data_IF_592916241158
#
_entry.id   IF_592916241158
#
_cell.length_a   1.000
_cell.length_b   1.000
_cell.length_c   1.000
_cell.angle_alpha   90.00
_cell.angle_beta   90.00
_cell.angle_gamma   90.00
#
_symmetry.space_group_name_H-M   'P 1'
#
loop_
_entity.id
_entity.type
_entity.pdbx_description
1 polymer ?
#
# COMPACT_ATOMS: atom_id res chain seq x y z
N UNK A 1 1.54 -8.53 2.69
CA UNK A 1 1.39 -7.31 1.95
C UNK A 1 -0.04 -7.65 1.44
N UNK A 2 -0.95 -6.77 1.65
CA UNK A 2 -2.21 -6.55 1.57
C UNK A 2 -2.82 -5.52 0.86
N UNK A 3 -3.31 -5.40 -0.51
CA UNK A 3 -4.47 -4.35 -0.93
C UNK A 3 -5.50 -4.07 -0.89
N UNK A 4 -6.54 -2.70 -1.14
CA UNK A 4 -7.62 -2.50 -0.29
C UNK A 4 -8.94 -3.72 -1.21
N UNK A 5 -8.43 -4.39 -1.86
CA UNK A 5 -9.23 -5.67 -2.70
C UNK A 5 -10.35 -6.35 -1.92
N UNK A 6 -11.24 -6.85 -2.23
CA UNK A 6 -12.32 -7.48 -1.16
C UNK A 6 -11.74 -8.82 -0.71
N UNK A 7 -10.48 -9.59 -1.66
CA UNK A 7 -9.87 -10.94 -0.84
C UNK A 7 -8.77 -10.48 -0.36
N UNK A 8 -8.83 -9.30 0.45
CA UNK A 8 -8.45 -8.56 1.80
C UNK A 8 -8.72 -9.70 3.39
N UNK A 9 -9.66 -9.38 3.17
CA UNK A 9 -10.17 -10.24 4.55
C UNK A 9 -9.91 -11.97 4.35
N UNK A 10 -9.58 -12.40 3.59
CA UNK A 10 -9.95 -13.74 3.38
C UNK A 10 -8.06 -14.14 3.22
N UNK A 11 -7.17 -13.17 2.34
CA UNK A 11 -5.68 -13.09 2.83
C UNK A 11 -5.51 -12.82 4.62
N UNK A 12 -6.02 -11.86 5.06
CA UNK A 12 -5.72 -11.74 6.41
C UNK A 12 -6.18 -12.77 7.51
N UNK A 13 -7.09 -13.70 7.46
CA UNK A 13 -7.38 -15.04 7.83
C UNK A 13 -6.54 -15.80 7.48
N UNK A 14 -6.10 -15.94 6.68
CA UNK A 14 -4.98 -17.26 6.27
C UNK A 14 -3.63 -16.70 6.96
N UNK A 15 -3.31 -15.31 7.01
CA UNK A 15 -1.97 -15.28 7.71
C UNK A 15 -2.39 -14.97 9.14
N UNK A 16 -3.05 -14.52 9.17
CA UNK A 16 -3.51 -14.54 11.02
C UNK A 16 -3.12 -15.91 11.26
N UNK A 17 -3.69 -17.22 10.86
CA UNK A 17 -3.22 -18.36 11.37
C UNK A 17 -2.00 -19.06 11.22
N UNK A 18 -0.86 -18.06 10.32
CA UNK A 18 0.85 -18.61 10.00
C UNK A 18 1.51 -18.02 10.70
N UNK A 19 1.31 -16.42 11.73
CA UNK A 19 1.96 -16.25 11.70
C UNK A 19 2.63 -15.45 12.91
N UNK A 20 4.04 -15.81 13.70
CA UNK A 20 4.64 -15.23 14.50
C UNK A 20 6.04 -14.53 13.72
N UNK A 21 6.26 -15.27 12.66
CA UNK A 21 7.42 -14.34 11.51
C UNK A 21 6.74 -13.73 10.82
N UNK A 22 5.87 -13.28 10.54
CA UNK A 22 5.73 -12.54 9.09
C UNK A 22 5.35 -11.20 9.59
N UNK A 23 5.67 -10.37 8.80
CA UNK A 23 5.81 -9.16 8.65
C UNK A 23 4.50 -8.62 7.63
N UNK A 24 3.37 -8.05 8.49
CA UNK A 24 1.99 -7.23 7.58
C UNK A 24 2.34 -6.05 7.48
N UNK A 25 1.89 -6.20 6.07
CA UNK A 25 2.29 -4.66 5.37
C UNK A 25 0.77 -4.11 4.64
N UNK A 26 0.93 -2.91 5.15
CA UNK A 26 -0.60 -2.51 4.77
C UNK A 26 -0.78 -1.16 3.74
N UNK A 27 -1.44 -0.97 3.00
CA UNK A 27 -1.35 0.56 2.06
C UNK A 27 -2.48 1.81 2.46
N UNK A 28 -2.30 2.63 2.22
CA UNK A 28 -3.55 4.01 1.73
C UNK A 28 -4.57 3.56 2.67
N UNK A 29 -5.73 3.65 2.09
CA UNK A 29 -7.02 3.49 2.87
C UNK A 29 -7.59 2.50 3.79
N UNK A 30 -6.19 1.63 4.22
CA UNK A 30 -6.76 0.44 4.55
C UNK A 30 -7.58 0.76 6.27
N UNK A 31 -7.06 1.16 6.72
CA UNK A 31 -7.53 1.94 8.00
C UNK A 31 -9.50 1.78 8.17
N UNK A 32 -10.01 2.49 6.82
CA UNK A 32 -11.27 2.44 7.03
C UNK A 32 -11.45 0.99 7.38
N UNK A 33 -11.06 -0.33 6.85
CA UNK A 33 -11.82 -1.46 7.45
C UNK A 33 -11.53 -1.40 8.64
N UNK A 34 -12.04 -1.31 9.70
CA UNK A 34 -11.53 -1.38 11.00
C UNK A 34 -11.45 -2.88 11.46
N UNK A 35 -12.51 -3.29 11.16
CA UNK A 35 -12.23 -5.24 11.29
C UNK A 35 -11.28 -5.93 10.74
N UNK A 36 -10.80 -5.59 10.04
CA UNK A 36 -9.62 -6.02 9.23
C UNK A 36 -8.43 -5.75 9.70
N UNK A 37 -8.23 -4.16 9.90
CA UNK A 37 -7.12 -3.68 11.03
C UNK A 37 -6.92 -4.51 12.53
N UNK A 38 -7.53 -5.08 13.11
CA UNK A 38 -8.01 -5.39 14.51
C UNK A 38 -7.86 -6.91 14.54
N UNK A 39 -8.08 -7.24 13.39
CA UNK A 39 -8.01 -8.62 12.62
C UNK A 39 -6.68 -8.83 12.22
N UNK A 40 -5.73 -7.84 11.45
CA UNK A 40 -4.62 -8.12 10.91
C UNK A 40 -3.25 -7.79 11.71
N UNK A 41 -3.74 -6.93 12.57
CA UNK A 41 -2.51 -6.43 13.25
C UNK A 41 -1.37 -5.72 12.94
N UNK A 42 -1.14 -5.09 11.54
CA UNK A 42 -0.19 -4.56 10.81
C UNK A 42 0.90 -3.84 11.45
N UNK A 43 2.30 -4.88 10.62
CA UNK A 43 3.42 -3.99 10.96
C UNK A 43 3.85 -2.84 10.53
N UNK A 44 3.67 -2.50 9.64
CA UNK A 44 4.03 -1.19 8.47
C UNK A 44 3.15 -0.84 7.99
N UNK A 45 2.78 0.46 7.92
CA UNK A 45 1.64 0.93 6.51
C UNK A 45 2.45 1.96 5.94
N UNK A 46 1.74 1.97 4.80
CA UNK A 46 3.09 2.53 3.54
C UNK A 46 1.72 3.88 3.02
N UNK A 47 1.61 4.71 3.07
CA UNK A 47 1.54 6.38 2.20
C UNK A 47 2.28 6.10 0.99
N UNK A 48 1.90 6.57 -0.33
CA UNK A 48 2.24 6.94 -1.18
C UNK A 48 1.74 8.10 -2.17
N UNK A 49 0.55 8.14 -1.80
CA UNK A 49 -0.57 8.63 -2.84
C UNK A 49 -0.47 10.61 -2.85
N UNK A 50 -0.15 11.21 -3.16
CA UNK A 50 -0.35 12.92 -3.14
C UNK A 50 -2.07 13.20 -2.17
N UNK A 51 -2.92 12.48 -2.57
CA UNK A 51 -3.63 12.56 -1.45
C UNK A 51 -3.80 12.55 -0.18
N UNK A 52 -2.71 12.09 0.27
CA UNK A 52 -2.73 12.03 1.74
C UNK A 52 -1.81 13.39 2.03
N UNK A 53 -1.33 13.94 1.68
CA UNK A 53 -0.50 15.12 2.13
C UNK A 53 -1.55 16.51 1.24
N UNK A 54 -2.53 16.29 0.93
CA UNK A 54 -3.92 17.39 0.22
C UNK A 54 -4.76 17.63 1.83
N UNK A 55 -4.66 18.96 2.03
CA UNK A 55 -5.23 19.35 3.07
C UNK A 55 -6.86 19.57 2.90
N UNK A 56 -7.60 18.69 1.93
CA UNK A 56 -8.53 18.54 1.35
C UNK A 56 -8.97 16.99 2.13
N UNK A 57 -8.27 16.16 2.62
CA UNK A 57 -8.06 14.63 3.16
C UNK A 57 -7.41 14.36 4.59
N UNK A 58 -7.69 15.62 5.33
CA UNK A 58 -7.07 15.86 6.48
C UNK A 58 -7.64 14.52 7.41
N UNK A 59 -8.81 14.68 7.52
CA UNK A 59 -9.63 13.14 8.05
C UNK A 59 -8.76 11.96 8.31
N UNK A 60 -8.94 11.68 7.00
CA UNK A 60 -8.59 10.13 6.80
C UNK A 60 -6.80 10.01 7.01
N UNK A 61 -5.86 11.29 6.70
CA UNK A 61 -4.89 11.11 7.23
C UNK A 61 -4.47 11.16 8.70
N UNK A 62 -5.35 11.78 9.57
CA UNK A 62 -5.27 12.01 10.57
C UNK A 62 -6.28 10.53 11.09
N UNK A 63 -6.69 9.74 11.01
CA UNK A 63 -6.95 8.72 11.54
C UNK A 63 -6.07 7.62 11.14
N UNK A 64 -5.23 7.63 9.89
CA UNK A 64 -4.30 6.70 10.14
C UNK A 64 -3.03 7.10 10.89
N UNK A 65 -2.75 8.34 11.01
CA UNK A 65 -1.33 8.56 12.00
C UNK A 65 -1.77 8.43 13.27
N UNK A 66 -3.51 8.34 14.04
CA UNK A 66 -3.65 7.97 15.24
C UNK A 66 -3.48 6.38 15.25
N UNK A 67 -4.02 5.79 13.94
CA UNK A 67 -4.11 4.24 14.18
C UNK A 67 -2.28 3.65 14.19
N UNK A 68 -1.34 4.37 13.38
CA UNK A 68 -0.22 3.94 13.57
C UNK A 68 1.00 4.47 15.33
N UNK A 69 0.77 5.47 15.77
CA UNK A 69 0.64 5.95 16.89
C UNK A 69 0.34 4.82 17.66
N UNK A 70 -1.23 4.42 17.96
CA UNK A 70 -1.59 3.95 19.19
C UNK A 70 -1.23 2.86 19.12
N UNK A 71 -0.92 1.80 17.78
CA UNK A 71 -0.58 0.57 17.41
C UNK A 71 0.77 0.26 17.80
N UNK A 72 2.14 1.10 17.73
CA UNK A 72 3.13 0.87 17.33
C UNK A 72 3.73 0.46 16.21
N UNK A 73 2.86 0.77 14.92
CA UNK A 73 3.03 0.42 13.49
C UNK A 73 4.45 1.52 12.90
N UNK A 74 4.87 0.66 12.30
CA UNK A 74 5.80 1.75 11.76
C UNK A 74 5.50 2.41 10.05
N UNK A 75 5.56 3.78 9.92
CA UNK A 75 4.96 4.31 8.53
C UNK A 75 6.09 4.60 7.71
N UNK A 76 6.07 3.92 6.17
CA UNK A 76 6.45 4.34 4.84
C UNK A 76 6.12 4.71 4.23
N UNK A 77 6.70 6.31 4.10
CA UNK A 77 6.77 7.22 3.14
C UNK A 77 7.67 7.61 2.26
N UNK A 78 7.51 8.50 0.93
CA UNK A 78 8.50 9.26 0.62
C UNK A 78 9.05 10.36 1.55
N UNK A 79 10.77 10.05 1.00
CA UNK A 79 11.51 11.01 2.15
C UNK A 79 11.40 12.31 1.99
N UNK A 80 10.66 12.83 0.80
CA UNK A 80 10.33 14.13 0.85
C UNK A 80 9.18 14.73 1.52
N UNK A 81 8.49 13.45 2.23
CA UNK A 81 7.26 14.41 2.98
C UNK A 81 7.37 13.92 4.42
N UNK A 82 8.49 13.74 5.07
CA UNK A 82 9.17 13.22 6.41
C UNK A 82 9.00 14.85 6.68
N UNK A 83 9.65 15.58 6.62
CA UNK A 83 9.75 17.26 7.43
C UNK A 83 7.80 17.44 7.62
N UNK A 84 7.12 17.80 6.43
CA UNK A 84 5.67 17.63 6.60
C UNK A 84 5.30 16.90 7.85
N UNK A 85 5.30 15.79 7.76
CA UNK A 85 4.58 14.71 8.60
C UNK A 85 5.10 14.96 9.96
N UNK A 86 6.29 15.38 10.37
CA UNK A 86 6.89 15.39 11.72
C UNK A 86 6.41 17.30 12.37
N UNK A 87 6.45 18.30 11.21
CA UNK A 87 6.21 19.43 11.63
C UNK A 87 4.88 19.91 11.59
N UNK A 88 4.53 19.53 10.74
CA UNK A 88 2.97 19.85 10.61
C UNK A 88 1.68 18.88 11.08
N UNK A 89 2.44 17.30 11.01
CA UNK A 89 1.37 16.37 11.68
C UNK A 89 1.76 15.81 13.04
N UNK A 90 2.80 16.24 13.74
CA UNK A 90 3.46 15.55 14.68
C UNK A 90 3.32 14.44 14.76
N UNK A 91 3.94 13.37 13.84
CA UNK A 91 4.36 12.13 13.49
C UNK A 91 6.05 12.06 13.89
N UNK A 92 5.78 10.49 14.97
CA UNK A 92 7.30 10.39 15.89
C UNK A 92 8.48 10.05 14.23
N UNK A 93 9.64 10.48 14.38
CA UNK A 93 10.53 10.92 13.28
C UNK A 93 11.17 9.31 13.50
N UNK A 94 10.91 8.87 15.01
CA UNK A 94 11.73 7.40 14.42
C UNK A 94 10.71 6.10 14.47
N UNK A 95 9.41 6.42 14.09
CA UNK A 95 8.42 5.38 13.21
C UNK A 95 8.51 5.64 11.42
N UNK A 96 9.13 6.70 11.64
CA UNK A 96 9.02 7.03 10.05
C UNK A 96 10.24 5.92 9.16
N UNK A 97 9.91 5.50 8.25
CA UNK A 97 10.71 4.74 6.98
C UNK A 97 10.42 6.11 6.09
N UNK A 98 11.74 6.52 5.23
CA UNK A 98 11.45 6.89 4.03
C UNK A 98 11.95 6.44 2.88
N UNK A 99 11.29 6.39 1.78
CA UNK A 99 12.04 5.45 0.35
C UNK A 99 12.14 7.15 -0.67
N UNK A 100 12.94 6.77 -1.31
CA UNK A 100 13.30 7.33 -2.31
C UNK A 100 12.43 6.72 -3.83
N UNK A 101 11.75 7.58 -4.52
CA UNK A 101 10.95 7.25 -5.38
C UNK A 101 11.81 7.40 -7.14
N UNK A 102 13.06 7.15 -7.02
CA UNK A 102 13.99 6.93 -8.09
C UNK A 102 14.43 5.65 -8.73
N UNK A 103 14.06 4.59 -8.19
CA UNK A 103 14.61 3.48 -9.53
C UNK A 103 13.51 3.24 -10.49
N UNK A 104 14.51 2.98 -11.50
CA UNK A 104 13.97 3.32 -13.31
C UNK A 104 14.15 1.46 -13.75
N UNK A 105 15.36 0.95 -12.99
CA UNK A 105 15.24 -0.77 -13.52
C UNK A 105 14.93 -1.77 -12.42
N UNK A 106 14.41 -2.90 -12.99
CA UNK A 106 13.84 -3.78 -12.54
C UNK A 106 15.05 -4.39 -11.49
N UNK A 107 14.82 -3.71 -10.43
CA UNK A 107 15.60 -4.93 -9.27
C UNK A 107 14.76 -4.50 -7.93
N UNK A 108 15.19 -5.49 -7.04
CA UNK A 108 14.53 -4.99 -5.51
C UNK A 108 15.64 -4.14 -4.63
N UNK A 109 14.92 -3.39 -3.91
CA UNK A 109 15.80 -2.43 -2.79
C UNK A 109 16.15 -3.94 -1.79
N UNK A 110 17.55 -2.68 -0.69
CA UNK A 110 17.68 -3.39 0.25
C UNK A 110 17.53 -2.36 0.99
N UNK A 111 17.45 -2.65 2.44
CA UNK A 111 17.09 -2.47 3.71
C UNK A 111 17.93 -0.66 3.79
N UNK A 112 19.15 -0.77 3.35
CA UNK A 112 19.84 0.11 3.60
C UNK A 112 19.75 0.95 2.20
N UNK A 113 18.90 0.84 1.06
CA UNK A 113 18.82 1.78 0.14
C UNK A 113 17.24 1.17 -0.44
N UNK A 114 16.20 2.02 0.44
CA UNK A 114 15.00 1.89 0.02
C UNK A 114 14.53 2.80 -1.14
N UNK A 115 14.05 1.99 -2.16
CA UNK A 115 13.65 3.06 -3.36
C UNK A 115 12.74 2.40 -4.14
N UNK A 116 11.55 3.10 -4.87
CA UNK A 116 10.83 2.30 -5.21
C UNK A 116 10.46 2.78 -6.86
N UNK A 117 10.00 1.84 -7.62
CA UNK A 117 9.81 2.51 -9.03
C UNK A 117 9.19 3.53 -9.20
N UNK A 118 9.62 4.61 -10.27
CA UNK A 118 9.19 5.88 -10.68
C UNK A 118 7.86 5.63 -11.72
N UNK A 119 7.97 4.62 -12.25
CA UNK A 119 6.76 4.34 -13.29
C UNK A 119 5.80 3.57 -13.00
N UNK A 120 5.51 2.82 -12.00
CA UNK A 120 4.51 2.20 -11.55
C UNK A 120 3.45 3.24 -11.00
N UNK A 121 2.48 2.48 -11.27
CA UNK A 121 0.88 3.68 -11.43
C UNK A 121 0.00 2.83 -10.14
N UNK A 122 0.37 2.08 -9.58
CA UNK A 122 -0.52 1.52 -8.22
C UNK A 122 0.69 1.11 -6.98
N UNK A 123 -0.08 0.97 -5.57
CA UNK A 123 0.62 1.68 -4.45
C UNK A 123 1.46 0.00 -4.14
N UNK A 124 0.75 -1.75 -4.75
CA UNK A 124 1.14 -2.25 -4.28
C UNK A 124 2.64 -2.63 -5.18
N UNK A 125 2.57 -2.39 -6.33
CA UNK A 125 3.62 -2.54 -7.35
C UNK A 125 4.95 -1.87 -7.69
N UNK A 126 4.26 -0.26 -6.93
CA UNK A 126 5.08 0.24 -6.89
C UNK A 126 5.90 0.86 -5.93
N UNK A 127 5.41 0.41 -4.28
CA UNK A 127 5.91 1.05 -2.92
C UNK A 127 6.03 -0.35 -2.43
N UNK A 128 4.73 -1.37 -2.05
CA UNK A 128 4.53 -2.60 -1.45
C UNK A 128 5.19 -3.95 -1.54
N UNK A 129 5.35 -3.46 -3.44
CA UNK A 129 6.64 -5.22 -3.31
C UNK A 129 8.19 -5.08 -3.01
N UNK A 130 8.48 -3.45 -3.64
CA UNK A 130 9.72 -2.82 -2.91
C UNK A 130 10.08 -3.39 -1.38
N UNK A 131 8.97 -2.53 -0.90
CA UNK A 131 9.21 -2.44 0.80
C UNK A 131 9.17 -3.95 1.00
N UNK A 132 8.48 -4.81 0.58
CA UNK A 132 8.24 -6.37 1.04
C UNK A 132 9.41 -6.87 1.13
N UNK A 133 10.20 -6.65 -0.52
CA UNK A 133 11.22 -7.52 -0.80
C UNK A 133 12.72 -7.11 -0.23
N UNK A 134 12.57 -5.60 0.75
CA UNK A 134 13.62 -5.23 1.09
C UNK A 134 13.71 -5.92 2.45
N UNK A 135 12.51 -6.04 3.04
CA UNK A 135 12.11 -6.40 4.41
C UNK A 135 12.64 -8.33 4.52
N UNK A 136 11.92 -8.97 3.64
CA UNK A 136 11.22 -10.24 3.21
C UNK A 136 11.85 -10.96 2.37
N UNK A 137 12.62 -12.49 2.79
CA UNK A 137 12.84 -13.66 1.38
C UNK A 137 11.27 -13.27 0.76
N UNK A 138 10.66 -13.96 1.18
CA UNK A 138 9.09 -14.42 0.77
C UNK A 138 8.08 -13.55 0.89
N UNK A 139 7.38 -13.46 -0.02
CA UNK A 139 6.40 -12.12 -0.39
C UNK A 139 5.04 -12.87 -0.97
N UNK A 140 4.07 -12.74 0.41
CA UNK A 140 2.64 -12.70 0.15
C UNK A 140 1.54 -11.32 -0.27
N UNK A 141 0.88 -11.90 -1.66
CA UNK A 141 -0.01 -10.88 -2.02
C UNK A 141 -1.22 -10.83 -1.35
N UNK A 142 -2.38 -10.11 -0.98
CA UNK A 142 -3.28 -10.09 -1.14
C UNK A 142 -4.70 -9.05 -1.04
N UNK A 143 -5.47 -9.31 -1.60
CA UNK A 143 -6.23 -8.13 -2.09
C UNK A 143 -6.13 -6.83 -3.75
N UNK A 144 -5.38 -7.56 -3.94
CA UNK A 144 -5.15 -7.22 -5.41
C UNK A 144 -5.74 -7.59 -6.90
N UNK A 145 -6.96 -8.42 -6.67
CA UNK A 145 -7.62 -9.09 -7.93
C UNK A 145 -8.28 -7.75 -8.69
N UNK A 146 -8.20 -6.60 -8.46
CA UNK A 146 -9.01 -5.61 -9.44
C UNK A 146 -9.90 -5.15 -10.54
N UNK A 147 -10.14 -6.55 -11.00
CA UNK A 147 -10.76 -6.43 -12.34
C UNK A 147 -12.26 -7.10 -11.99
N UNK A 148 -12.62 -8.11 -11.41
CA UNK A 148 -14.39 -8.67 -11.53
C UNK A 148 -14.57 -8.71 -9.96
N UNK A 149 -14.56 -7.27 -9.26
CA UNK A 149 -15.48 -7.08 -9.01
C UNK A 149 -17.07 -7.17 -8.94
N UNK A 150 -18.15 -7.81 -7.59
CA UNK A 150 -19.26 -7.83 -8.39
C UNK A 150 -19.65 -6.30 -7.50
N UNK A 151 -20.67 -6.00 -8.05
CA UNK A 151 -21.52 -4.52 -7.54
C UNK A 151 -21.34 -4.60 -6.14
N UNK A 152 -22.12 -5.58 -5.51
CA UNK A 152 -21.81 -6.04 -3.98
C UNK A 152 -20.61 -5.46 -3.63
N UNK A 153 -19.48 -6.81 -4.07
CA UNK A 153 -18.17 -6.28 -3.30
C UNK A 153 -17.93 -4.68 -3.65
N UNK A 154 -17.97 -3.73 -4.80
CA UNK A 154 -17.86 -2.83 -4.79
C UNK A 154 -18.16 -1.54 -3.28
N UNK A 155 -19.99 -2.54 -2.96
CA UNK A 155 -20.03 -1.05 -1.68
C UNK A 155 -19.71 -1.60 -0.34
N UNK A 156 -18.18 -2.72 -0.33
CA UNK A 156 -17.55 -2.74 0.65
C UNK A 156 -16.03 -2.05 0.58
N UNK A 157 -15.70 -1.82 -0.97
CA UNK A 157 -14.35 -1.34 -1.45
C UNK A 157 -14.65 0.36 -1.35
N UNK A 158 -14.68 1.28 -0.43
CA UNK A 158 -14.99 2.34 -0.69
C UNK A 158 -13.19 3.49 -0.67
N UNK A 159 -12.90 3.78 -2.03
CA UNK A 159 -12.60 4.85 -2.44
C UNK A 159 -13.60 5.91 -2.35
N UNK A 160 -12.75 6.97 -2.26
CA UNK A 160 -13.81 8.25 -1.57
C UNK A 160 -14.82 8.18 -2.81
N UNK A 161 -15.99 8.91 -2.53
CA UNK A 161 -17.25 9.17 -3.24
C UNK A 161 -16.84 10.12 -4.43
N UNK A 162 -16.09 10.34 -4.45
CA UNK A 162 -14.72 11.30 -5.55
C UNK A 162 -14.35 10.54 -6.61
N UNK A 163 -13.83 9.76 -5.81
CA UNK A 163 -12.99 8.65 -6.99
C UNK A 163 -13.86 7.75 -7.70
N UNK A 164 -14.79 7.40 -6.98
CA UNK A 164 -16.19 6.82 -8.02
C UNK A 164 -16.89 7.17 -9.26
N UNK A 165 -16.90 8.99 -8.79
CA UNK A 165 -17.62 10.04 -10.20
C UNK A 165 -16.21 9.77 -11.41
N UNK A 166 -15.32 10.37 -10.91
CA UNK A 166 -14.03 10.47 -11.85
C UNK A 166 -13.83 8.76 -12.66
N UNK A 167 -13.59 8.05 -12.12
CA UNK A 167 -13.69 6.60 -12.36
C UNK A 167 -15.21 6.73 -13.81
N UNK A 168 -16.24 6.58 -13.29
CA UNK A 168 -16.87 6.27 -14.30
C UNK A 168 -16.75 7.20 -15.83
N UNK A 169 -16.50 8.08 -15.35
CA UNK A 169 -16.22 9.34 -16.07
C UNK A 169 -15.27 8.79 -17.18
N UNK A 170 -13.67 8.31 -16.72
CA UNK A 170 -12.64 8.01 -17.38
C UNK A 170 -11.99 6.92 -17.37
N UNK A 171 -12.93 5.96 -18.02
CA UNK A 171 -13.54 4.79 -18.10
C UNK A 171 -12.20 3.64 -18.82
N UNK A 172 -11.86 4.63 -20.06
CA UNK A 172 -10.82 4.08 -20.95
C UNK A 172 -9.12 4.37 -20.72
N UNK A 173 -9.03 5.53 -19.66
CA UNK A 173 -7.71 5.66 -18.92
C UNK A 173 -7.39 4.81 -17.74
N UNK A 174 -8.68 4.37 -17.23
CA UNK A 174 -8.54 3.75 -16.19
C UNK A 174 -8.64 2.13 -16.60
N UNK A 175 -9.12 1.85 -17.76
CA UNK A 175 -9.06 0.42 -18.37
C UNK A 175 -7.31 0.60 -18.76
N UNK A 176 -6.71 1.05 -18.98
CA UNK A 176 -5.35 1.33 -19.62
C UNK A 176 -4.14 1.18 -18.51
N UNK A 177 -4.73 2.16 -17.42
CA UNK A 177 -3.94 2.28 -16.20
C UNK A 177 -3.40 0.96 -15.19
N UNK A 178 -5.04 0.20 -15.47
CA UNK A 178 -5.35 -1.01 -14.80
C UNK A 178 -4.28 -2.43 -15.66
N UNK A 179 -4.65 -2.15 -16.84
CA UNK A 179 -3.76 -3.27 -17.78
C UNK A 179 -2.02 -3.13 -17.69
N UNK A 180 -1.51 -1.94 -17.49
CA UNK A 180 -0.10 -1.58 -17.36
C UNK A 180 0.16 -1.88 -15.86
N UNK A 181 -0.51 -1.62 -14.98
CA UNK A 181 -0.60 -1.80 -13.34
C UNK A 181 -0.24 -3.98 -13.20
N UNK A 182 -1.13 -4.64 -14.03
CA UNK A 182 -0.66 -5.84 -14.16
C UNK A 182 0.46 -6.51 -14.87
N UNK A 183 0.45 -5.92 -16.09
CA UNK A 183 1.83 -6.13 -16.71
C UNK A 183 3.31 -6.37 -16.35
N UNK A 184 3.16 -4.96 -15.51
CA UNK A 184 4.26 -4.38 -14.53
C UNK A 184 4.43 -5.54 -13.08
N UNK A 185 3.34 -6.12 -12.49
CA UNK A 185 3.34 -6.97 -11.77
C UNK A 185 3.52 -8.09 -12.00
N UNK A 186 3.34 -8.51 -13.16
CA UNK A 186 3.73 -10.28 -13.72
C UNK A 186 5.16 -9.95 -14.52
N UNK A 187 5.86 -8.77 -14.52
CA UNK A 187 6.93 -8.79 -14.67
C UNK A 187 7.90 -8.63 -13.34
N UNK A 188 7.39 -7.91 -11.80
CA UNK A 188 8.29 -8.20 -11.00
C UNK A 188 7.89 -9.67 -10.64
N UNK A 189 6.90 -10.19 -10.44
CA UNK A 189 6.82 -11.43 -9.76
C UNK A 189 7.73 -12.89 -10.27
N UNK A 190 7.70 -12.07 -11.90
CA UNK A 190 8.66 -13.22 -12.62
C UNK A 190 9.95 -13.12 -12.15
N UNK A 191 10.39 -11.99 -12.37
CA UNK A 191 12.05 -11.42 -11.84
C UNK A 191 11.93 -11.85 -10.24
N UNK A 192 11.59 -11.80 -9.37
CA UNK A 192 11.57 -12.37 -7.99
C UNK A 192 11.50 -13.98 -8.16
N UNK A 193 10.86 -14.87 -8.76
CA UNK A 193 11.32 -15.89 -8.97
C UNK A 193 12.47 -16.77 -9.34
N UNK A 194 12.51 -15.60 -10.31
CA UNK A 194 14.06 -15.71 -11.10
C UNK A 194 14.96 -15.94 -10.13
N UNK A 195 15.01 -14.85 -8.92
CA UNK A 195 16.33 -14.87 -8.17
C UNK A 195 16.24 -15.78 -6.81
N UNK A 196 15.24 -16.21 -6.49
CA UNK A 196 14.87 -17.62 -5.51
C UNK A 196 14.69 -17.25 -4.31
#
# INVERSE_FOLDING_TARGET
>A
LFGNGPPMTKGGEIVSKRKEDAYKIVCNAAVQNKNFMEMLCPDVYVLSDYYFIDTDNLGLLKEILDYVKNNDIMLCIPKTWIPLYVEAYGADENKLIGFSEDRTELSFPTKEQLSVYSKAHNVITRYGIPIASALCDEIYIAGCDGTKISKEEKLEWKHSQKDQKEEEENITVAKQEILNHYAFMEELLTYGESKG
#
